data_IF_994019081578
#
_entry.id   IF_994019081578
#
_cell.length_a   1.000
_cell.length_b   1.000
_cell.length_c   1.000
_cell.angle_alpha   90.00
_cell.angle_beta   90.00
_cell.angle_gamma   90.00
#
_symmetry.space_group_name_H-M   'P 1'
#
loop_
_entity.id
_entity.type
_entity.pdbx_description
1 polymer ?
#
# COMPACT_ATOMS: atom_id res chain seq x y z
N UNK A 1 -12.33 -0.28 2.73
CA UNK A 1 -11.22 -0.31 1.63
C UNK A 1 -10.40 1.09 1.01
N UNK A 2 -9.33 1.27 0.75
CA UNK A 2 -9.18 2.76 0.18
C UNK A 2 -8.47 2.01 -1.22
N UNK A 3 -8.82 2.45 -2.15
CA UNK A 3 -8.45 2.26 -3.50
C UNK A 3 -7.68 3.39 -4.41
N UNK A 4 -6.67 3.12 -4.82
CA UNK A 4 -5.71 3.82 -6.18
C UNK A 4 -5.83 3.86 -7.19
N UNK A 5 -6.82 4.13 -8.03
CA UNK A 5 -6.72 3.69 -9.65
C UNK A 5 -5.55 4.53 -10.03
N UNK A 6 -5.60 4.03 -11.57
CA UNK A 6 -4.94 4.44 -12.67
C UNK A 6 -6.02 5.86 -13.42
N UNK A 7 -5.15 6.41 -13.91
CA UNK A 7 -5.66 7.50 -14.90
C UNK A 7 -5.81 6.69 -16.14
N UNK A 8 -5.42 5.84 -16.58
CA UNK A 8 -6.18 5.02 -17.87
C UNK A 8 -7.55 4.22 -17.42
N UNK A 9 -8.35 4.56 -18.82
CA UNK A 9 -9.95 4.52 -18.40
C UNK A 9 -9.78 2.86 -19.74
N UNK A 10 -9.19 2.79 -19.91
CA UNK A 10 -9.19 1.70 -21.41
C UNK A 10 -8.86 -0.20 -20.63
N UNK A 11 -8.30 -0.13 -20.00
CA UNK A 11 -7.35 -1.34 -19.11
C UNK A 11 -7.03 -0.77 -17.26
N UNK A 12 -8.01 -0.27 -16.81
CA UNK A 12 -7.57 0.03 -15.30
C UNK A 12 -6.89 -0.62 -14.35
N UNK A 13 -5.43 -0.30 -13.71
CA UNK A 13 -4.84 -0.68 -12.69
C UNK A 13 -5.19 0.07 -11.56
N UNK A 14 -5.16 -0.76 -10.65
CA UNK A 14 -5.63 0.05 -9.43
C UNK A 14 -5.20 -1.02 -8.06
N UNK A 15 -4.81 -0.58 -7.07
CA UNK A 15 -4.33 -0.63 -6.10
C UNK A 15 -5.23 -0.53 -4.71
N UNK A 16 -5.77 -1.96 -4.22
CA UNK A 16 -6.55 -1.77 -3.05
C UNK A 16 -5.67 -2.24 -1.79
N UNK A 17 -6.25 -1.68 -0.43
CA UNK A 17 -5.65 -1.65 0.66
C UNK A 17 -7.41 -1.68 1.50
N UNK A 18 -6.76 -3.22 2.27
CA UNK A 18 -8.35 -3.23 2.91
C UNK A 18 -7.80 -3.20 4.97
N UNK A 19 -8.54 -2.48 5.24
CA UNK A 19 -7.97 -2.88 6.48
C UNK A 19 -8.63 -4.11 7.68
N UNK A 20 -7.62 -4.71 8.12
CA UNK A 20 -7.89 -5.83 8.60
C UNK A 20 -8.26 -5.46 10.07
N UNK A 21 -8.55 -6.95 10.98
CA UNK A 21 -8.61 -5.97 12.67
C UNK A 21 -7.21 -6.02 12.88
N UNK A 22 -7.62 -4.82 13.82
CA UNK A 22 -6.48 -4.62 14.73
C UNK A 22 -5.74 -5.79 16.13
N UNK A 23 -4.50 -5.96 16.01
CA UNK A 23 -3.92 -6.97 16.92
C UNK A 23 -2.87 -6.21 17.72
N UNK A 24 -2.58 -6.71 19.00
CA UNK A 24 -2.16 -6.30 20.24
C UNK A 24 -1.38 -7.83 20.05
N UNK A 25 -0.01 -7.32 20.15
CA UNK A 25 1.19 -8.33 20.83
C UNK A 25 1.71 -7.91 21.43
N UNK A 26 1.51 -8.65 22.47
CA UNK A 26 2.18 -8.39 23.76
C UNK A 26 4.08 -8.67 23.41
N UNK A 27 4.94 -7.84 23.74
CA UNK A 27 6.03 -8.23 23.95
C UNK A 27 6.94 -8.18 25.38
N UNK A 28 7.12 -8.28 25.93
CA UNK A 28 8.07 -8.57 27.08
C UNK A 28 7.94 -7.45 27.98
N UNK A 29 8.06 -5.90 26.95
CA UNK A 29 8.63 -4.77 27.94
C UNK A 29 7.80 -3.75 27.16
N UNK A 30 6.80 -3.85 25.97
CA UNK A 30 6.09 -2.88 25.47
C UNK A 30 4.77 -3.70 24.64
N UNK A 31 3.85 -3.21 24.86
CA UNK A 31 2.63 -3.48 24.60
C UNK A 31 2.92 -2.56 22.79
N UNK A 32 2.88 -3.43 21.81
CA UNK A 32 2.60 -3.28 20.55
C UNK A 32 1.65 -3.67 19.44
N UNK A 33 1.16 -2.87 18.47
CA UNK A 33 -0.38 -2.73 18.54
C UNK A 33 -0.23 -3.10 16.46
N UNK A 34 -0.30 -3.88 16.53
CA UNK A 34 0.09 -4.46 14.69
C UNK A 34 -1.58 -4.38 14.05
N UNK A 35 -1.49 -4.02 13.09
CA UNK A 35 -2.99 -4.01 12.25
C UNK A 35 -2.43 -4.67 10.98
N UNK A 36 -3.40 -5.93 10.83
CA UNK A 36 -3.41 -6.88 9.56
C UNK A 36 -3.99 -5.89 8.72
N UNK A 37 -3.72 -5.92 7.12
CA UNK A 37 -4.38 -5.49 6.30
C UNK A 37 -4.18 -6.45 5.01
N UNK A 38 -4.91 -6.42 3.68
CA UNK A 38 -4.76 -7.26 2.60
C UNK A 38 -4.80 -5.93 1.51
N UNK A 39 -3.59 -6.24 0.65
CA UNK A 39 -3.38 -5.45 -0.57
C UNK A 39 -3.84 -6.38 -2.05
N UNK A 40 -4.75 -5.99 -2.55
CA UNK A 40 -5.15 -6.19 -4.04
C UNK A 40 -4.17 -5.48 -5.25
N UNK A 41 -3.99 -5.99 -6.13
CA UNK A 41 -3.38 -5.19 -7.05
C UNK A 41 -3.84 -5.84 -8.57
N UNK A 42 -4.47 -4.66 -9.53
CA UNK A 42 -5.64 -5.42 -10.44
C UNK A 42 -4.49 -4.60 -11.63
N UNK A 43 -4.49 -5.00 -12.83
CA UNK A 43 -4.46 -4.80 -14.31
C UNK A 43 -5.32 -5.35 -14.81
N UNK A 44 -6.36 -4.52 -15.58
CA UNK A 44 -7.31 -5.28 -16.62
C UNK A 44 -8.14 -6.29 -15.75
N UNK A 45 -8.42 -7.39 -16.30
CA UNK A 45 -8.65 -8.64 -15.74
C UNK A 45 -7.66 -9.45 -14.50
N UNK A 46 -6.54 -9.31 -14.74
CA UNK A 46 -5.56 -9.51 -13.62
C UNK A 46 -5.47 -9.11 -12.24
N UNK A 47 -5.39 -9.93 -11.30
CA UNK A 47 -5.59 -9.97 -9.81
C UNK A 47 -4.54 -10.59 -9.26
N UNK A 48 -3.83 -9.73 -8.16
CA UNK A 48 -3.06 -10.50 -7.34
C UNK A 48 -3.39 -10.15 -6.13
N UNK A 49 -3.65 -11.08 -4.94
CA UNK A 49 -4.01 -10.71 -3.73
C UNK A 49 -3.26 -11.13 -2.74
N UNK A 50 -2.78 -10.11 -1.69
CA UNK A 50 -2.06 -11.01 -0.79
C UNK A 50 -3.04 -11.95 0.15
N UNK A 51 -2.09 -12.86 1.19
CA UNK A 51 -2.98 -14.06 1.45
C UNK A 51 -4.04 -13.32 2.34
N UNK A 52 -5.01 -13.86 2.59
CA UNK A 52 -5.89 -13.62 4.23
C UNK A 52 -5.12 -14.08 5.37
N UNK A 53 -5.36 -13.40 6.20
CA UNK A 53 -5.02 -13.62 7.36
C UNK A 53 -3.39 -13.72 8.23
N UNK A 54 -2.34 -13.82 7.12
CA UNK A 54 -1.28 -14.20 7.63
C UNK A 54 -0.09 -13.03 7.43
N UNK A 55 0.16 -12.26 6.39
CA UNK A 55 1.24 -11.88 5.56
C UNK A 55 1.50 -10.09 5.82
N UNK A 56 0.57 -9.63 5.40
CA UNK A 56 0.70 -7.61 5.54
C UNK A 56 -0.08 -7.44 6.59
N UNK A 57 0.92 -7.05 7.31
CA UNK A 57 0.79 -6.45 9.11
C UNK A 57 1.82 -4.93 8.86
N UNK A 58 1.16 -3.66 9.18
CA UNK A 58 1.83 -2.68 9.89
C UNK A 58 1.59 -2.23 11.50
N UNK A 59 2.97 -1.68 11.41
CA UNK A 59 2.85 -1.62 13.01
C UNK A 59 2.34 -0.18 13.73
N UNK A 60 1.43 0.25 14.34
CA UNK A 60 0.26 1.02 14.97
C UNK A 60 0.87 1.54 15.84
N UNK A 61 1.89 1.46 16.80
CA UNK A 61 2.69 1.21 18.16
C UNK A 61 4.03 0.38 18.36
N UNK A 62 4.92 1.06 18.84
CA UNK A 62 4.77 2.37 19.23
C UNK A 62 5.35 3.83 18.34
N UNK A 63 5.51 3.09 16.84
CA UNK A 63 6.07 3.78 15.72
C UNK A 63 4.68 3.31 14.98
N UNK A 64 3.90 4.60 15.07
CA UNK A 64 2.29 4.94 13.63
C UNK A 64 2.88 4.56 11.95
N UNK A 65 3.54 3.38 11.38
CA UNK A 65 3.75 3.49 9.97
C UNK A 65 2.20 4.00 9.56
N UNK A 66 1.31 3.68 9.27
CA UNK A 66 0.46 3.91 8.56
C UNK A 66 -0.21 5.59 8.77
N UNK A 67 0.20 5.94 9.89
CA UNK A 67 -0.15 7.32 9.86
C UNK A 67 1.69 8.31 9.05
N UNK A 68 2.40 7.53 9.48
CA UNK A 68 3.85 8.26 8.12
C UNK A 68 3.90 7.55 7.23
N UNK A 69 2.97 6.80 6.68
CA UNK A 69 3.03 6.82 5.26
C UNK A 69 1.66 7.81 4.83
N UNK A 70 0.32 8.18 5.23
CA UNK A 70 -0.66 9.12 4.89
C UNK A 70 0.16 10.58 4.95
N UNK A 71 0.66 11.24 5.86
CA UNK A 71 1.35 12.28 6.18
C UNK A 71 2.52 12.47 4.62
N UNK A 72 3.29 11.20 4.21
CA UNK A 72 4.30 11.10 2.84
C UNK A 72 3.25 11.47 2.03
N UNK A 73 1.73 10.49 1.98
CA UNK A 73 1.60 10.85 0.49
C UNK A 73 0.70 12.22 0.32
N UNK A 74 0.53 12.62 1.63
CA UNK A 74 -0.08 14.46 1.63
C UNK A 74 1.25 15.07 1.21
N UNK A 75 2.49 15.09 1.48
CA UNK A 75 3.73 16.02 1.38
C UNK A 75 3.76 15.65 -0.21
N UNK A 76 3.82 14.63 -0.48
CA UNK A 76 3.39 14.03 -2.02
C UNK A 76 2.26 15.05 -3.26
N UNK A 77 1.13 15.07 -2.40
CA UNK A 77 0.65 15.95 -2.99
C UNK A 77 0.36 16.87 -2.99
N UNK A 78 0.90 17.50 -2.00
CA UNK A 78 1.12 19.27 -2.06
C UNK A 78 2.22 19.42 -2.40
N UNK A 79 3.28 18.50 -3.34
CA UNK A 79 4.24 18.54 -4.05
C UNK A 79 5.69 19.07 -3.44
N UNK A 80 5.73 18.83 -2.03
CA UNK A 80 6.79 19.18 -1.02
C UNK A 80 7.63 17.74 -0.66
N UNK A 81 7.34 16.66 -1.43
CA UNK A 81 7.67 15.67 -1.83
C UNK A 81 8.11 15.27 -3.52
N UNK A 82 8.78 14.93 -3.71
CA UNK A 82 8.96 13.91 -4.97
C UNK A 82 8.54 12.70 -5.71
N UNK A 83 9.17 12.24 -4.13
CA UNK A 83 8.91 10.46 -4.15
C UNK A 83 8.32 10.02 -2.46
N UNK A 84 7.94 8.86 -2.44
CA UNK A 84 7.17 8.14 -1.39
C UNK A 84 7.64 6.97 -1.88
N UNK A 85 8.58 6.24 -0.29
CA UNK A 85 8.24 4.88 -0.55
C UNK A 85 8.43 4.19 0.93
N UNK A 86 7.44 3.44 0.57
CA UNK A 86 6.25 2.90 1.75
C UNK A 86 6.88 0.99 2.01
N UNK A 87 7.98 1.11 2.73
CA UNK A 87 7.58 -0.83 2.83
C UNK A 87 7.49 -0.69 4.62
N UNK A 88 6.87 -1.90 5.20
CA UNK A 88 6.75 -2.00 6.81
C UNK A 88 7.70 -2.71 7.02
N UNK A 89 8.04 -2.51 8.11
CA UNK A 89 8.84 -2.90 9.41
C UNK A 89 8.77 -4.76 9.16
N UNK A 90 8.33 -5.23 8.80
CA UNK A 90 7.95 -6.23 8.58
C UNK A 90 7.25 -6.47 7.17
N UNK A 91 8.59 -6.83 6.55
CA UNK A 91 8.37 -6.11 4.81
C UNK A 91 7.64 -7.55 4.35
N UNK A 92 6.61 -7.17 3.70
CA UNK A 92 5.38 -8.22 2.74
C UNK A 92 4.92 -7.33 1.69
N UNK A 93 5.24 -6.44 1.79
CA UNK A 93 4.90 -5.60 0.79
C UNK A 93 5.87 -4.07 0.00
N UNK A 94 5.83 -3.59 -0.80
CA UNK A 94 6.27 -2.25 -0.84
C UNK A 94 5.15 -1.09 -1.87
N UNK A 95 5.24 -0.04 -1.72
CA UNK A 95 4.28 0.96 -2.31
C UNK A 95 5.20 1.84 -2.68
N UNK A 96 5.97 2.20 -4.01
CA UNK A 96 6.25 3.66 -4.18
C UNK A 96 5.87 4.64 -5.06
N UNK A 97 5.38 5.86 -5.01
CA UNK A 97 4.84 6.97 -5.37
C UNK A 97 5.84 8.28 -6.13
N UNK A 98 5.93 8.46 -7.12
CA UNK A 98 7.12 9.59 -7.57
C UNK A 98 6.08 10.10 -8.51
N UNK A 99 6.60 11.68 -8.18
CA UNK A 99 5.75 12.56 -9.72
C UNK A 99 6.79 12.46 -10.36
N UNK A 100 6.38 11.90 -11.76
CA UNK A 100 6.68 12.35 -13.23
C UNK A 100 6.50 14.20 -13.79
N UNK A 101 7.83 14.47 -14.48
CA UNK A 101 7.93 15.19 -15.30
C UNK A 101 6.36 15.38 -16.19
N UNK A 102 6.28 14.49 -16.56
CA UNK A 102 5.49 14.39 -17.75
C UNK A 102 4.23 13.58 -17.89
N UNK A 103 3.89 12.79 -16.76
CA UNK A 103 2.61 11.96 -16.78
C UNK A 103 2.48 11.79 -15.41
N UNK A 104 1.52 12.55 -14.71
CA UNK A 104 0.89 12.42 -13.42
C UNK A 104 1.79 11.75 -12.02
N UNK A 105 1.66 11.10 -11.66
CA UNK A 105 2.45 10.50 -10.49
C UNK A 105 2.51 8.83 -10.80
N UNK A 106 3.57 8.12 -10.80
CA UNK A 106 3.42 6.65 -11.10
C UNK A 106 3.75 5.84 -9.35
N UNK A 107 2.83 5.21 -9.78
CA UNK A 107 2.46 3.93 -8.94
C UNK A 107 3.36 2.58 -9.35
N UNK A 108 3.96 2.21 -7.90
CA UNK A 108 4.32 1.10 -8.24
C UNK A 108 4.01 0.11 -6.75
N UNK A 109 3.54 -1.04 -6.48
CA UNK A 109 3.00 -2.01 -5.65
C UNK A 109 3.20 -3.41 -6.06
N UNK A 110 4.00 -4.17 -4.97
CA UNK A 110 4.94 -4.66 -4.39
C UNK A 110 4.01 -5.90 -3.72
N UNK A 111 3.98 -7.01 -3.69
CA UNK A 111 3.49 -7.91 -2.74
C UNK A 111 4.73 -9.28 -2.82
N UNK A 112 5.37 -9.70 -1.76
CA UNK A 112 6.50 -10.79 -1.62
C UNK A 112 5.57 -11.66 -1.89
N UNK A 113 6.59 -12.62 -2.72
CA UNK A 113 5.89 -13.88 -3.24
C UNK A 113 5.63 -14.61 -2.38
N UNK A 114 6.21 -14.37 -1.01
CA UNK A 114 5.72 -15.30 0.28
C UNK A 114 4.42 -15.13 0.78
N UNK A 115 4.09 -13.91 0.72
CA UNK A 115 2.76 -13.13 0.84
C UNK A 115 1.50 -13.02 -0.40
N UNK A 116 2.20 -13.82 -1.55
CA UNK A 116 0.87 -13.49 -2.23
C UNK A 116 0.23 -14.87 -2.73
N UNK A 117 -1.03 -14.93 -3.06
CA UNK A 117 -1.82 -16.47 -3.50
C UNK A 117 -0.76 -17.17 -5.06
N UNK A 118 0.32 -16.62 -5.23
CA UNK A 118 1.21 -17.02 -6.39
C UNK A 118 1.93 -18.50 -6.29
N UNK A 119 2.15 -18.81 -5.40
CA UNK A 119 2.66 -20.19 -5.06
C UNK A 119 4.61 -19.95 -5.31
N UNK A 120 4.91 -18.50 -5.29
CA UNK A 120 6.01 -18.60 -5.77
C UNK A 120 7.12 -18.16 -4.19
N UNK A 121 8.60 -18.37 -4.49
CA UNK A 121 9.32 -18.57 -3.20
C UNK A 121 9.54 -16.95 -2.59
N UNK A 122 9.87 -17.16 -1.36
CA UNK A 122 10.27 -15.77 -0.57
C UNK A 122 10.90 -14.75 -0.69
N UNK A 123 11.72 -14.73 -2.24
CA UNK A 123 12.77 -14.09 -2.74
C UNK A 123 11.46 -13.17 -3.84
N UNK A 124 10.98 -13.38 -4.49
CA UNK A 124 10.10 -12.63 -5.40
C UNK A 124 8.87 -12.37 -5.09
N UNK A 125 8.71 -11.09 -6.42
CA UNK A 125 7.65 -10.28 -6.05
C UNK A 125 6.94 -10.20 -7.01
N UNK A 126 5.44 -10.34 -7.03
CA UNK A 126 4.76 -9.72 -7.64
C UNK A 126 3.86 -8.45 -7.68
N UNK A 127 3.73 -7.84 -8.65
CA UNK A 127 3.50 -6.25 -8.80
C UNK A 127 2.71 -5.59 -9.67
N UNK A 128 2.48 -4.34 -9.25
CA UNK A 128 1.47 -3.45 -10.26
C UNK A 128 2.55 -2.37 -10.89
N UNK A 129 2.40 -1.44 -11.95
CA UNK A 129 2.71 -0.78 -12.48
C UNK A 129 1.87 0.30 -13.04
N UNK A 130 1.18 2.05 -12.66
CA UNK A 130 0.46 2.33 -13.59
C UNK A 130 0.85 4.02 -13.10
N UNK A 131 -0.01 4.70 -13.82
CA UNK A 131 0.12 6.10 -13.65
C UNK A 131 -1.18 6.58 -12.78
N UNK A 132 -1.21 7.65 -12.32
CA UNK A 132 -2.56 8.19 -10.93
C UNK A 132 -2.54 9.49 -11.11
N UNK A 133 -3.96 10.30 -11.02
CA UNK A 133 -4.15 11.31 -10.76
C UNK A 133 -3.62 12.43 -10.07
N UNK A 134 -3.47 12.96 -9.46
CA UNK A 134 -4.07 13.85 -8.30
C UNK A 134 -5.04 13.67 -7.76
N UNK A 135 -5.91 13.95 -7.99
CA UNK A 135 -7.88 14.02 -7.86
C UNK A 135 -7.67 12.41 -6.97
N UNK A 136 -7.57 11.36 -8.16
CA UNK A 136 -7.16 9.99 -7.98
C UNK A 136 -6.36 9.32 -6.01
N UNK A 137 -5.48 10.07 -6.25
CA UNK A 137 -4.46 10.36 -5.09
C UNK A 137 -5.25 11.01 -4.01
N UNK A 138 -5.89 12.65 -4.27
CA UNK A 138 -6.46 12.55 -2.74
C UNK A 138 -7.35 11.71 -2.25
N UNK A 139 -8.52 11.21 -3.75
CA UNK A 139 -9.64 10.54 -2.71
C UNK A 139 -8.90 9.02 -1.93
N UNK A 140 -7.72 8.85 -2.74
CA UNK A 140 -6.90 7.61 -2.05
C UNK A 140 -6.23 7.97 -0.48
N UNK A 141 -6.20 8.86 -0.49
CA UNK A 141 -5.66 9.26 1.17
C UNK A 141 -6.91 9.78 1.62
N UNK A 142 -7.72 10.29 1.34
CA UNK A 142 -9.19 10.19 2.17
C UNK A 142 -9.85 9.06 2.68
N UNK A 143 -9.83 8.35 2.15
CA UNK A 143 -10.05 6.73 1.88
C UNK A 143 -9.58 5.81 3.23
N UNK A 144 -8.17 6.06 2.79
CA UNK A 144 -6.93 5.36 4.01
C UNK A 144 -7.56 6.25 5.15
N UNK A 145 -7.75 7.42 5.44
CA UNK A 145 -7.86 8.05 6.52
C UNK A 145 -9.17 7.70 7.44
N UNK A 146 -10.48 6.68 6.73
CA UNK A 146 -11.39 6.52 7.03
C UNK A 146 -11.61 5.18 7.07
N UNK A 147 -10.76 4.21 6.91
CA UNK A 147 -10.72 2.95 6.71
C UNK A 147 -10.07 2.68 8.17
N UNK A 148 -9.00 3.34 8.40
CA UNK A 148 -7.82 2.91 9.69
C UNK A 148 -7.48 3.85 10.46
#
# INVERSE_FOLDING_TARGET
MAVLLSEEKGCPSALEIIAGTKQVIEKSVQDEYWQRLSLVLSSGDNKITSLEGESCSICRQPADEFETFVLQLEALLRGEKAKVNFEPSEPSFEINLERSRRAGIKVEAWIDAGNAKTGFYTWDAAGVRFFTTEDNLAEFINSLRREF
#
